data_IF_552464330631
#
_entry.id   IF_552464330631
#
_cell.length_a   1.000
_cell.length_b   1.000
_cell.length_c   1.000
_cell.angle_alpha   90.00
_cell.angle_beta   90.00
_cell.angle_gamma   90.00
#
_symmetry.space_group_name_H-M   'P 1'
#
loop_
_entity.id
_entity.type
_entity.pdbx_description
1 polymer ?
#
# COMPACT_ATOMS: atom_id res chain seq x y z
N UNK A 1 0.45 9.34 -2.76
CA UNK A 1 -0.15 8.15 -2.48
C UNK A 1 -1.36 9.07 -1.84
N UNK A 2 -2.68 8.21 -2.13
CA UNK A 2 -4.25 9.10 -1.88
C UNK A 2 -4.76 8.16 -0.76
N UNK A 3 -5.13 8.73 0.09
CA UNK A 3 -5.99 8.47 1.53
C UNK A 3 -7.29 8.58 1.38
N UNK A 4 -8.34 7.33 1.45
CA UNK A 4 -9.72 7.28 1.63
C UNK A 4 -10.11 7.19 2.84
N UNK A 5 -11.06 7.55 3.50
CA UNK A 5 -11.46 7.34 5.72
C UNK A 5 -12.96 7.01 5.00
N UNK A 6 -13.58 5.84 5.51
CA UNK A 6 -14.92 5.71 5.58
C UNK A 6 -15.30 4.78 6.97
N UNK A 7 -16.67 4.17 6.65
CA UNK A 7 -16.64 3.03 7.79
C UNK A 7 -15.64 1.94 8.23
N UNK A 8 -15.18 1.61 7.13
CA UNK A 8 -14.62 0.50 7.37
C UNK A 8 -12.95 0.86 7.59
N UNK A 9 -12.77 2.12 8.00
CA UNK A 9 -11.08 2.27 7.88
C UNK A 9 -10.07 3.26 7.38
N UNK A 10 -9.45 3.19 7.07
CA UNK A 10 -8.29 4.34 6.28
C UNK A 10 -7.32 3.22 5.25
N UNK A 11 -7.77 3.67 4.08
CA UNK A 11 -7.17 2.88 3.06
C UNK A 11 -6.40 3.92 2.16
N UNK A 12 -5.61 3.18 2.07
CA UNK A 12 -4.07 3.94 0.89
C UNK A 12 -3.74 3.41 -0.15
N UNK A 13 -3.88 3.99 -1.08
CA UNK A 13 -3.59 3.45 -2.67
C UNK A 13 -1.85 4.15 -3.23
N UNK A 14 -1.23 2.79 -3.40
CA UNK A 14 -0.55 3.13 -3.69
C UNK A 14 0.18 2.71 -5.19
N UNK A 15 0.66 3.65 -6.15
CA UNK A 15 0.94 3.31 -7.19
C UNK A 15 2.67 3.83 -7.48
N UNK A 16 2.87 2.50 -7.84
CA UNK A 16 4.29 2.68 -8.82
C UNK A 16 4.37 3.33 -10.34
N UNK A 17 4.72 4.91 -10.31
CA UNK A 17 4.62 5.30 -11.53
C UNK A 17 6.01 5.47 -12.47
N UNK A 18 7.16 4.54 -11.71
CA UNK A 18 8.11 4.31 -12.63
C UNK A 18 8.44 2.59 -13.35
N UNK A 19 9.23 2.68 -14.14
CA UNK A 19 9.29 1.05 -14.49
C UNK A 19 10.61 0.09 -14.35
N UNK A 20 10.60 0.72 -12.60
CA UNK A 20 11.67 0.05 -11.97
C UNK A 20 10.58 -0.52 -10.51
N UNK A 21 11.07 -1.79 -10.29
CA UNK A 21 10.48 -1.99 -9.50
C UNK A 21 11.04 -0.93 -7.63
N UNK A 22 9.64 -0.73 -6.64
CA UNK A 22 9.60 0.03 -5.61
C UNK A 22 9.75 -0.30 -4.62
N UNK A 23 10.36 -0.64 -3.56
CA UNK A 23 10.16 -1.26 -2.09
C UNK A 23 9.89 0.41 -1.20
N UNK A 24 8.21 -0.35 -0.79
CA UNK A 24 7.92 1.34 0.18
C UNK A 24 7.89 0.74 1.60
N UNK A 25 8.49 1.26 2.47
CA UNK A 25 8.97 0.53 3.87
C UNK A 25 7.97 1.02 4.89
N UNK A 26 7.91 0.74 6.24
CA UNK A 26 7.06 1.05 6.85
C UNK A 26 5.73 1.82 7.02
N UNK A 27 4.69 0.94 6.47
CA UNK A 27 3.25 0.91 6.01
C UNK A 27 2.48 0.25 6.78
N UNK A 28 1.89 0.56 7.83
CA UNK A 28 1.20 0.20 8.88
C UNK A 28 -0.58 -0.18 8.15
N UNK A 29 -0.49 -1.34 7.99
CA UNK A 29 -2.06 -1.78 7.42
C UNK A 29 -2.04 -3.23 6.69
N UNK A 30 -2.93 -3.74 6.76
CA UNK A 30 -3.45 -5.24 6.25
C UNK A 30 -3.20 -5.03 4.68
N UNK A 31 -2.45 -5.81 3.88
CA UNK A 31 -2.38 -5.54 2.09
C UNK A 31 -3.72 -6.09 2.02
N UNK A 32 -4.64 -5.17 0.99
CA UNK A 32 -5.74 -5.77 0.84
C UNK A 32 -5.68 -6.59 -0.84
N UNK A 33 -4.45 -5.34 -1.63
CA UNK A 33 -4.19 -5.55 -2.97
C UNK A 33 -2.60 -5.54 -3.38
N UNK A 34 -1.81 -6.03 -3.78
CA UNK A 34 -0.23 -5.71 -4.51
C UNK A 34 0.85 -7.20 -3.36
N UNK A 35 1.48 -7.12 -3.83
CA UNK A 35 3.15 -7.79 -2.84
C UNK A 35 3.18 -7.09 -1.65
N UNK A 36 2.70 -7.69 -0.15
CA UNK A 36 3.55 -7.74 0.65
C UNK A 36 5.36 -7.80 0.65
N UNK A 37 5.61 -7.12 1.34
CA UNK A 37 7.07 -7.21 1.59
C UNK A 37 7.65 -7.27 3.23
N UNK A 38 9.02 -7.78 3.47
CA UNK A 38 9.40 -7.81 4.55
C UNK A 38 9.02 -6.65 5.31
N UNK A 39 8.80 -6.92 6.65
CA UNK A 39 8.89 -5.85 7.74
C UNK A 39 7.94 -4.75 7.74
N UNK A 40 7.07 -5.50 7.66
CA UNK A 40 5.27 -4.67 6.86
C UNK A 40 5.80 -3.47 5.82
N UNK A 41 6.78 -3.89 4.92
CA UNK A 41 6.68 -3.60 3.70
C UNK A 41 5.81 -3.56 2.69
N UNK A 42 5.64 -2.61 1.25
CA UNK A 42 5.26 -2.92 -0.13
C UNK A 42 6.04 -3.05 -0.56
N UNK A 43 6.09 -4.31 -1.92
CA UNK A 43 6.74 -3.91 -2.67
C UNK A 43 6.04 -4.15 -4.29
N UNK A 44 5.91 -3.01 -4.72
CA UNK A 44 5.74 -2.93 -6.29
C UNK A 44 6.78 -2.79 -7.31
N UNK A 45 6.17 -3.73 -8.62
CA UNK A 45 6.92 -4.13 -9.86
C UNK A 45 6.25 -2.72 -10.51
N UNK A 46 7.17 -2.32 -11.03
CA UNK A 46 6.92 -1.78 -12.45
C UNK A 46 5.90 -0.92 -12.52
N UNK A 47 5.05 -0.14 -12.58
CA UNK A 47 3.52 0.43 -12.84
C UNK A 47 2.55 -0.16 -11.72
N UNK A 48 2.95 -0.89 -10.98
CA UNK A 48 1.86 -1.77 -9.81
C UNK A 48 0.97 -0.92 -9.41
N UNK A 49 0.12 -1.60 -8.21
CA UNK A 49 -0.56 -0.63 -7.72
C UNK A 49 -0.44 -2.11 -6.13
N UNK A 50 -0.87 -1.06 -5.06
CA UNK A 50 -1.17 -1.79 -3.66
C UNK A 50 -2.34 -0.89 -2.99
N UNK A 51 -3.35 -1.59 -2.40
CA UNK A 51 -3.79 -1.10 -1.49
C UNK A 51 -3.87 -1.77 -0.38
N UNK A 52 -3.88 -0.90 0.68
CA UNK A 52 -3.32 -1.20 2.11
C UNK A 52 -4.96 -0.29 2.88
N UNK A 53 -5.27 -1.40 4.04
CA UNK A 53 -6.28 -0.70 4.95
C UNK A 53 -5.74 -0.96 6.53
N UNK A 54 -6.02 0.20 7.11
CA UNK A 54 -5.93 0.54 8.60
C UNK A 54 -6.81 0.49 9.31
N UNK A 55 -7.18 -0.38 9.88
CA UNK A 55 -8.40 0.24 11.23
C UNK A 55 -8.79 1.57 11.77
N UNK A 56 -9.81 2.06 11.71
CA UNK A 56 -9.97 3.64 12.19
C UNK A 56 -10.03 3.06 13.91
N UNK A 57 -9.01 3.90 14.20
CA UNK A 57 -9.25 4.02 15.60
C UNK A 57 -9.97 4.82 16.20
#
# INVERSE_FOLDING_TARGET
>A
TTVRRGPGGRFRFLVNRTDETVTVPGLAGEVLVGTAGDEGGVVLAAREVAVLRTPAG
#
